data_IF_075123464681
#
_entry.id   IF_075123464681
#
_cell.length_a   1.000
_cell.length_b   1.000
_cell.length_c   1.000
_cell.angle_alpha   90.00
_cell.angle_beta   90.00
_cell.angle_gamma   90.00
#
_symmetry.space_group_name_H-M   'P 1'
#
loop_
_entity.id
_entity.type
_entity.pdbx_description
1 polymer ?
#
# COMPACT_ATOMS: atom_id res chain seq x y z
N UNK A 1 15.42 -6.82 -14.19
CA UNK A 1 15.28 -5.55 -14.16
C UNK A 1 17.05 -5.67 -13.51
N UNK A 2 17.74 -4.43 -14.08
CA UNK A 2 18.82 -4.23 -13.78
C UNK A 2 19.10 -3.57 -12.52
N UNK A 3 19.56 -4.49 -11.61
CA UNK A 3 19.57 -4.06 -9.86
C UNK A 3 21.03 -3.84 -9.97
N UNK A 4 21.12 -1.76 -10.25
CA UNK A 4 22.63 -1.42 -9.40
C UNK A 4 22.60 -0.16 -9.70
N UNK A 5 21.60 0.86 -10.16
CA UNK A 5 22.09 1.93 -10.69
C UNK A 5 21.11 2.94 -9.79
N UNK A 6 20.73 2.67 -8.85
CA UNK A 6 19.47 3.32 -7.89
C UNK A 6 20.12 3.18 -6.50
N UNK A 7 21.05 3.96 -6.20
CA UNK A 7 21.63 4.32 -4.58
C UNK A 7 21.78 5.77 -4.43
N UNK A 8 22.67 6.35 -5.29
CA UNK A 8 23.93 7.39 -4.46
C UNK A 8 23.27 8.75 -5.20
N UNK A 9 22.48 9.04 -5.58
CA UNK A 9 22.59 10.27 -6.46
C UNK A 9 21.14 11.05 -6.57
N UNK A 10 20.02 10.18 -6.09
CA UNK A 10 18.84 10.39 -6.03
C UNK A 10 18.50 11.24 -4.56
N UNK A 11 18.24 12.75 -4.95
CA UNK A 11 17.69 13.32 -4.07
C UNK A 11 16.12 12.24 -2.56
N UNK A 12 16.96 12.23 -2.03
CA UNK A 12 16.01 11.39 -1.00
C UNK A 12 15.55 11.95 -0.37
N UNK A 13 13.92 11.30 -1.54
CA UNK A 13 12.54 11.76 -0.86
C UNK A 13 11.62 11.16 0.16
N UNK A 14 11.88 11.49 1.72
CA UNK A 14 11.84 10.72 2.63
C UNK A 14 10.41 9.80 2.71
N UNK A 15 9.22 10.19 1.10
CA UNK A 15 8.06 9.33 1.10
C UNK A 15 8.34 8.56 0.25
N UNK A 16 9.68 8.07 -0.65
CA UNK A 16 10.12 7.22 -1.49
C UNK A 16 10.72 6.68 -0.66
N UNK A 17 10.40 5.08 -0.96
CA UNK A 17 11.64 4.03 -0.53
C UNK A 17 12.22 3.54 -1.47
N UNK A 18 13.73 2.95 -1.23
CA UNK A 18 14.81 2.71 -2.39
C UNK A 18 14.27 2.02 -3.51
N UNK A 19 13.29 1.70 -3.94
CA UNK A 19 12.56 1.08 -4.71
C UNK A 19 12.08 2.41 -5.86
N UNK A 20 11.88 3.58 -5.45
CA UNK A 20 11.26 4.62 -5.92
C UNK A 20 9.45 4.52 -5.20
N UNK A 21 9.06 3.51 -4.69
CA UNK A 21 7.52 3.55 -4.14
C UNK A 21 7.23 4.24 -3.44
N UNK A 22 5.89 5.05 -3.39
CA UNK A 22 5.45 5.44 -2.10
C UNK A 22 5.78 4.68 -1.09
N UNK A 23 6.26 5.40 0.61
CA UNK A 23 6.59 4.83 1.61
C UNK A 23 4.80 4.28 2.50
N UNK A 24 4.17 3.38 2.21
CA UNK A 24 3.24 3.43 2.97
C UNK A 24 3.61 3.19 4.04
N UNK A 25 2.11 3.50 4.67
CA UNK A 25 2.27 3.51 6.35
C UNK A 25 1.63 2.34 6.68
N UNK A 26 1.00 2.09 7.73
CA UNK A 26 0.93 0.80 8.10
C UNK A 26 -0.68 0.69 6.82
N UNK A 27 -0.31 -0.70 6.40
CA UNK A 27 -1.52 -1.31 5.38
C UNK A 27 -3.02 -0.82 5.76
N UNK A 28 -4.48 -1.16 5.28
CA UNK A 28 -5.44 -1.32 5.97
C UNK A 28 -5.82 -2.76 5.33
N UNK A 29 -6.75 -3.34 6.15
CA UNK A 29 -7.15 -4.85 5.94
C UNK A 29 -7.85 -4.78 4.98
N UNK A 30 -8.03 -4.01 3.62
CA UNK A 30 -8.64 -4.14 2.87
C UNK A 30 -7.39 -4.05 1.67
N UNK A 31 -6.19 -3.59 1.78
CA UNK A 31 -4.97 -4.03 0.92
C UNK A 31 -4.12 -5.23 1.52
N UNK A 32 -3.83 -5.44 2.85
CA UNK A 32 -3.47 -6.75 3.20
C UNK A 32 -4.42 -8.24 2.55
N UNK A 33 -6.01 -7.83 2.00
CA UNK A 33 -6.18 -9.04 1.50
C UNK A 33 -6.28 -9.33 0.03
N UNK A 34 -5.75 -7.72 -0.59
CA UNK A 34 -5.48 -7.62 -1.94
C UNK A 34 -4.11 -8.11 -2.27
N UNK A 35 -2.66 -8.06 -1.08
CA UNK A 35 -2.04 -8.79 -1.55
C UNK A 35 -1.90 -10.17 -0.74
N UNK A 36 -3.06 -10.65 0.15
CA UNK A 36 -2.93 -12.03 -0.13
C UNK A 36 -3.04 -12.87 -0.88
N UNK A 37 -4.02 -12.18 -2.18
CA UNK A 37 -4.74 -12.74 -3.01
C UNK A 37 -3.36 -12.94 -4.51
N UNK A 38 -2.76 -11.80 -4.36
CA UNK A 38 -1.83 -11.55 -5.59
C UNK A 38 -0.11 -12.16 -4.92
N UNK A 39 -0.04 -12.35 -3.45
CA UNK A 39 0.81 -13.32 -3.05
C UNK A 39 0.97 -14.54 -3.39
N UNK A 40 2.00 -15.31 -4.57
CA UNK A 40 2.36 -16.47 -4.47
C UNK A 40 3.54 -16.66 -3.72
N UNK A 41 4.22 -16.26 -2.45
CA UNK A 41 5.30 -16.42 -1.74
C UNK A 41 4.51 -17.12 -0.62
N UNK A 42 4.54 -18.08 -0.15
CA UNK A 42 4.16 -18.56 1.25
C UNK A 42 4.76 -18.01 2.78
N UNK A 43 5.72 -17.23 2.49
CA UNK A 43 6.85 -16.06 3.64
C UNK A 43 5.59 -15.02 3.53
N UNK A 44 5.20 -14.49 2.55
CA UNK A 44 4.50 -13.16 2.45
C UNK A 44 2.89 -13.55 2.66
N UNK A 45 2.68 -14.69 2.36
CA UNK A 45 1.29 -14.67 2.82
C UNK A 45 1.18 -15.15 4.43
N UNK A 46 2.08 -15.77 4.75
CA UNK A 46 1.73 -16.00 6.14
C UNK A 46 2.49 -14.47 6.92
N UNK A 47 2.89 -13.38 6.56
CA UNK A 47 3.32 -12.44 7.47
C UNK A 47 2.20 -11.71 6.93
N UNK A 48 1.32 -11.80 5.70
CA UNK A 48 -0.29 -11.04 5.52
C UNK A 48 -1.10 -11.35 6.56
N UNK A 49 -1.47 -12.79 6.32
CA UNK A 49 -2.37 -13.48 7.66
C UNK A 49 -1.97 -13.29 8.75
N UNK A 50 -0.52 -13.03 9.35
CA UNK A 50 -0.44 -12.65 10.65
C UNK A 50 -0.94 -11.16 11.31
N UNK A 51 -0.38 -10.03 9.76
CA UNK A 51 -1.13 -9.18 10.09
C UNK A 51 -2.53 -8.91 10.60
N UNK A 52 -3.58 -9.89 9.52
CA UNK A 52 -4.61 -9.46 9.58
C UNK A 52 -5.30 -9.59 10.72
N UNK A 53 -4.56 -11.06 11.69
CA UNK A 53 -5.01 -11.37 12.60
C UNK A 53 -4.92 -10.79 13.90
N UNK A 54 -3.87 -9.98 13.47
CA UNK A 54 -2.54 -9.30 14.99
C UNK A 54 -4.29 -7.91 14.73
N UNK A 55 -4.77 -7.70 13.91
CA UNK A 55 -5.56 -6.57 13.95
C UNK A 55 -6.79 -6.92 13.94
N UNK A 56 -7.55 -7.98 14.70
CA UNK A 56 -8.58 -8.26 14.97
C UNK A 56 -9.66 -7.29 15.69
N UNK A 57 -10.75 -7.02 15.60
CA UNK A 57 -12.25 -6.44 15.07
C UNK A 57 -11.76 -4.92 15.83
N UNK A 58 -10.75 -4.47 15.78
CA UNK A 58 -10.16 -2.79 15.89
C UNK A 58 -10.97 -2.30 14.83
N UNK A 59 -12.98 -1.70 14.63
CA UNK A 59 -12.87 -0.53 14.21
C UNK A 59 -12.37 -0.19 13.02
N UNK A 60 -12.92 -0.42 11.73
CA UNK A 60 -13.10 1.04 10.58
C UNK A 60 -12.73 2.10 11.30
N UNK A 61 -11.74 2.70 10.12
CA UNK A 61 -11.45 4.25 9.78
C UNK A 61 -11.35 4.12 8.70
N UNK A 62 -12.10 4.95 7.80
CA UNK A 62 -12.10 4.99 6.49
C UNK A 62 -11.27 5.10 5.66
N UNK A 63 -11.86 4.28 4.65
CA UNK A 63 -11.03 4.76 2.91
C UNK A 63 -11.05 6.51 3.20
N UNK A 64 -9.76 6.84 2.31
CA UNK A 64 -9.78 7.77 1.43
C UNK A 64 -10.69 7.36 0.61
N UNK A 65 -12.16 8.32 0.13
CA UNK A 65 -13.06 8.32 -1.41
C UNK A 65 -12.64 8.57 -2.18
N UNK A 66 -12.38 8.14 -3.41
CA UNK A 66 -12.53 8.43 -4.79
C UNK A 66 -14.26 9.11 -4.46
N UNK A 67 -14.16 10.19 -3.84
CA UNK A 67 -15.05 10.70 -4.34
C UNK A 67 -14.82 11.83 -5.62
N UNK A 68 -14.56 11.57 -6.63
CA UNK A 68 -15.02 12.05 -8.11
C UNK A 68 -15.65 11.46 -9.12
N UNK A 69 -17.17 11.10 -8.96
CA UNK A 69 -18.03 11.97 -9.36
C UNK A 69 -19.19 12.54 -8.69
N UNK A 70 -19.51 13.73 -9.56
CA UNK A 70 -20.69 14.57 -9.92
C UNK A 70 -20.11 15.80 -10.95
N UNK A 71 -20.70 15.72 -12.11
CA UNK A 71 -21.45 16.61 -12.72
C UNK A 71 -21.44 17.76 -13.05
N UNK A 72 -21.15 17.93 -14.21
CA UNK A 72 -21.68 19.12 -14.55
C UNK A 72 -22.51 19.91 -14.31
N UNK A 73 -23.19 21.09 -14.53
CA UNK A 73 -23.26 22.18 -15.40
C UNK A 73 -23.16 24.24 -14.72
N UNK A 74 -22.90 24.62 -16.13
CA UNK A 74 -23.63 25.78 -16.26
C UNK A 74 -22.38 27.31 -15.57
N UNK A 75 -21.90 27.91 -16.17
CA UNK A 75 -22.08 29.51 -15.98
C UNK A 75 -22.07 29.71 -18.25
#
# INVERSE_FOLDING_TARGET
MAAGQNQRNRKNDSMLTKTGKARLGPLNAAQLTKLLDSSSKPKEKGKIQRALNKRGPIAVAPAPTPAATESAPAA
#
